data_IF_796719371784
#
_entry.id   IF_796719371784
#
_cell.length_a   1.000
_cell.length_b   1.000
_cell.length_c   1.000
_cell.angle_alpha   90.00
_cell.angle_beta   90.00
_cell.angle_gamma   90.00
#
_symmetry.space_group_name_H-M   'P 1'
#
loop_
_entity.id
_entity.type
_entity.pdbx_description
1 polymer ?
#
# COMPACT_ATOMS: atom_id res chain seq x y z
N UNK A 1 41.31 1.06 -12.70
CA UNK A 1 40.39 0.46 -12.81
C UNK A 1 39.08 0.88 -12.25
N UNK A 2 38.27 1.83 -12.62
CA UNK A 2 37.25 2.32 -11.22
C UNK A 2 35.90 3.19 -12.06
N UNK A 3 35.25 2.39 -13.24
CA UNK A 3 34.25 2.89 -13.66
C UNK A 3 33.21 2.12 -14.13
N UNK A 4 32.83 1.28 -13.49
CA UNK A 4 32.06 -0.17 -14.22
C UNK A 4 31.16 -0.79 -12.80
N UNK A 5 31.11 0.25 -11.82
CA UNK A 5 30.12 -0.77 -10.72
C UNK A 5 28.82 0.01 -10.21
N UNK A 6 28.61 1.33 -10.63
CA UNK A 6 27.46 2.21 -10.04
C UNK A 6 26.38 2.52 -10.64
N UNK A 7 26.12 2.24 -11.91
CA UNK A 7 25.50 2.16 -13.05
C UNK A 7 24.10 1.87 -12.25
N UNK A 8 23.52 0.59 -12.13
CA UNK A 8 22.67 -0.09 -11.48
C UNK A 8 22.51 0.36 -10.27
N UNK A 9 22.98 1.14 -9.40
CA UNK A 9 22.45 2.00 -8.31
C UNK A 9 21.75 3.05 -8.43
N UNK A 10 22.36 3.97 -9.48
CA UNK A 10 21.91 5.17 -9.46
C UNK A 10 20.73 5.16 -10.29
N UNK A 11 20.15 3.94 -11.61
CA UNK A 11 19.09 3.80 -12.02
C UNK A 11 17.92 3.33 -11.08
N UNK A 12 18.62 2.75 -10.40
CA UNK A 12 17.99 1.64 -9.11
C UNK A 12 17.30 3.01 -8.37
N UNK A 13 18.00 3.93 -7.80
CA UNK A 13 17.45 4.90 -6.73
C UNK A 13 16.73 6.36 -7.40
N UNK A 14 17.58 6.32 -8.71
CA UNK A 14 16.07 7.29 -9.42
C UNK A 14 15.10 6.79 -9.39
N UNK A 15 15.19 5.69 -10.17
CA UNK A 15 13.45 4.72 -10.31
C UNK A 15 12.16 4.86 -8.92
N UNK A 16 13.30 4.13 -7.39
CA UNK A 16 12.69 4.35 -6.51
C UNK A 16 12.10 5.47 -6.29
N UNK A 17 12.96 7.06 -6.92
CA UNK A 17 12.34 7.94 -5.82
C UNK A 17 11.28 8.50 -7.04
N UNK A 18 10.93 7.85 -8.28
CA UNK A 18 10.50 7.96 -9.22
C UNK A 18 9.17 7.38 -9.06
N UNK A 19 9.50 6.39 -8.98
CA UNK A 19 7.83 4.93 -8.17
C UNK A 19 7.45 5.86 -7.09
N UNK A 20 8.36 6.09 -6.25
CA UNK A 20 7.65 6.65 -4.75
C UNK A 20 6.63 8.37 -5.09
N UNK A 21 7.43 9.01 -5.68
CA UNK A 21 6.54 9.63 -6.41
C UNK A 21 5.17 9.75 -7.12
N UNK A 22 5.30 8.48 -8.08
CA UNK A 22 3.88 8.00 -8.61
C UNK A 22 2.98 7.40 -7.80
N UNK A 23 3.75 6.79 -7.02
CA UNK A 23 2.50 6.02 -5.94
C UNK A 23 2.24 7.34 -4.74
N UNK A 24 2.58 8.57 -4.78
CA UNK A 24 2.04 9.62 -3.91
C UNK A 24 1.05 10.21 -4.96
N UNK A 25 1.09 10.66 -5.99
CA UNK A 25 0.48 11.37 -6.71
C UNK A 25 -0.72 10.22 -7.05
N UNK A 26 -0.74 9.15 -7.06
CA UNK A 26 -1.64 8.09 -7.56
C UNK A 26 -2.35 8.09 -6.44
N UNK A 27 -2.09 7.80 -5.16
CA UNK A 27 -2.69 7.85 -3.85
C UNK A 27 -3.62 9.40 -3.88
N UNK A 28 -2.99 10.11 -3.87
CA UNK A 28 -3.79 11.58 -3.19
C UNK A 28 -4.79 11.16 -4.63
N UNK A 29 -4.70 11.40 -6.19
CA UNK A 29 -5.91 10.92 -7.00
C UNK A 29 -6.88 9.73 -6.62
N UNK A 30 -5.99 8.57 -5.81
CA UNK A 30 -7.63 7.78 -5.23
C UNK A 30 -8.23 8.66 -4.17
N UNK A 31 -7.87 9.05 -3.45
CA UNK A 31 -8.35 9.76 -2.43
C UNK A 31 -9.25 10.41 -2.78
N UNK A 32 -8.95 11.35 -3.26
CA UNK A 32 -9.86 12.45 -4.06
C UNK A 32 -10.88 11.98 -5.27
N UNK A 33 -10.95 10.72 -5.82
CA UNK A 33 -11.93 9.89 -6.78
C UNK A 33 -12.83 9.64 -5.74
N UNK A 34 -12.47 8.33 -4.72
CA UNK A 34 -13.22 8.20 -3.85
C UNK A 34 -14.09 9.13 -3.03
N UNK A 35 -13.20 10.20 -2.27
CA UNK A 35 -13.83 11.10 -1.93
C UNK A 35 -15.43 11.84 -2.43
N UNK A 36 -15.13 12.04 -4.11
CA UNK A 36 -15.82 12.47 -4.70
C UNK A 36 -17.20 11.36 -5.50
N UNK A 37 -16.67 10.71 -4.90
CA UNK A 37 -17.44 9.25 -5.28
C UNK A 37 -18.45 8.81 -4.47
N UNK A 38 -18.17 9.32 -2.86
CA UNK A 38 -19.01 9.02 -1.65
C UNK A 38 -19.62 10.17 -1.40
N UNK A 39 -19.12 11.60 -1.30
CA UNK A 39 -19.38 12.34 -0.75
C UNK A 39 -20.17 13.32 -1.86
N UNK A 40 -19.99 12.95 -3.23
CA UNK A 40 -20.68 13.96 -4.19
C UNK A 40 -20.09 15.16 -4.68
N UNK A 41 -19.12 15.68 -2.97
CA UNK A 41 -18.35 16.89 -3.57
C UNK A 41 -16.88 16.90 -3.71
N UNK A 42 -16.23 17.73 -3.68
CA UNK A 42 -14.75 17.83 -3.43
C UNK A 42 -13.67 17.65 -2.25
N UNK A 43 -12.78 17.08 -1.96
CA UNK A 43 -13.01 16.64 -0.45
C UNK A 43 -12.33 17.90 0.52
N UNK A 44 -12.88 18.29 1.63
CA UNK A 44 -13.21 19.28 2.50
C UNK A 44 -11.02 19.07 2.80
N UNK A 45 -10.62 20.58 2.68
CA UNK A 45 -9.61 20.89 3.27
C UNK A 45 -8.88 21.33 4.56
N UNK A 46 -10.02 21.83 4.96
CA UNK A 46 -9.69 22.46 6.48
C UNK A 46 -10.67 21.78 7.37
N UNK A 47 -9.53 20.78 8.03
CA UNK A 47 -9.85 20.01 9.61
C UNK A 47 -10.25 20.41 10.75
N UNK A 48 -10.97 21.85 10.66
CA UNK A 48 -11.43 22.76 11.89
C UNK A 48 -12.78 22.59 12.02
N UNK A 49 -13.61 21.67 11.04
CA UNK A 49 -15.60 21.92 11.32
C UNK A 49 -16.00 20.73 12.39
N UNK A 50 -16.37 20.95 13.45
CA UNK A 50 -17.53 20.66 14.72
C UNK A 50 -18.12 19.24 13.51
N UNK A 51 -18.56 19.39 12.28
CA UNK A 51 -19.44 18.41 11.60
C UNK A 51 -18.67 17.20 11.09
N UNK A 52 -17.24 17.65 10.43
CA UNK A 52 -16.44 16.88 10.21
C UNK A 52 -16.02 15.56 11.28
N UNK A 53 -16.62 15.68 12.66
CA UNK A 53 -15.86 14.11 13.31
C UNK A 53 -16.65 12.66 13.23
N UNK A 54 -17.98 12.91 12.39
CA UNK A 54 -18.64 11.69 12.18
C UNK A 54 -18.33 11.32 10.52
N UNK A 55 -17.73 12.10 10.09
CA UNK A 55 -17.24 12.02 8.30
C UNK A 55 -16.27 11.41 8.54
N UNK A 56 -15.06 11.99 9.59
CA UNK A 56 -13.79 11.76 9.87
C UNK A 56 -13.71 10.27 10.66
N UNK A 57 -14.65 10.01 11.55
CA UNK A 57 -15.06 8.70 12.51
C UNK A 57 -15.08 7.82 11.45
N UNK A 58 -16.29 8.05 10.27
CA UNK A 58 -16.59 7.00 9.32
C UNK A 58 -15.27 6.80 8.20
N UNK A 59 -14.77 7.67 7.63
CA UNK A 59 -13.53 7.58 6.99
C UNK A 59 -12.37 6.93 7.51
N UNK A 60 -12.19 7.26 8.63
CA UNK A 60 -10.99 6.53 9.58
C UNK A 60 -11.15 5.02 9.54
N UNK A 61 -13.08 4.92 9.94
CA UNK A 61 -13.46 3.56 10.07
C UNK A 61 -13.36 2.88 8.84
N UNK A 62 -13.12 3.41 7.15
CA UNK A 62 -13.31 3.16 5.85
C UNK A 62 -11.95 2.14 6.07
N UNK A 63 -11.13 3.46 6.11
CA UNK A 63 -9.54 3.46 5.53
C UNK A 63 -8.64 1.99 6.77
N UNK A 64 -9.51 1.86 7.89
CA UNK A 64 -9.33 0.70 8.69
C UNK A 64 -9.54 -0.58 8.28
N UNK A 65 -10.92 -0.45 8.06
CA UNK A 65 -11.65 -1.63 7.53
C UNK A 65 -10.91 -2.01 5.78
N UNK A 66 -10.33 -1.59 5.16
CA UNK A 66 -9.86 -1.52 3.87
C UNK A 66 -8.10 -2.06 4.38
N UNK A 67 -7.81 -1.77 4.95
CA UNK A 67 -6.68 -1.88 5.34
C UNK A 67 -6.54 -3.63 6.05
N UNK A 68 -7.31 -3.60 7.15
CA UNK A 68 -7.30 -4.48 7.74
C UNK A 68 -7.56 -5.96 6.55
N UNK A 69 -8.68 -5.75 5.62
CA UNK A 69 -9.05 -6.67 4.40
C UNK A 69 -8.12 -7.01 3.69
N UNK A 70 -7.41 -5.77 3.28
CA UNK A 70 -6.18 -5.98 2.43
C UNK A 70 -5.42 -6.69 3.21
N UNK A 71 -4.42 -6.91 3.99
CA UNK A 71 -3.84 -7.29 5.36
C UNK A 71 -4.15 -8.55 5.37
N UNK A 72 -5.28 -8.75 5.48
CA UNK A 72 -5.77 -10.08 5.89
C UNK A 72 -5.42 -11.47 4.00
N UNK A 73 -6.25 -10.50 3.19
CA UNK A 73 -5.00 -11.16 1.98
C UNK A 73 -4.48 -11.40 1.88
N UNK A 74 -3.13 -10.12 1.95
CA UNK A 74 -1.80 -10.38 1.78
C UNK A 74 -1.15 -11.29 2.53
N UNK A 75 -1.51 -11.63 3.88
CA UNK A 75 -1.44 -12.56 4.71
C UNK A 75 -1.54 -13.69 4.63
N UNK A 76 -2.76 -14.35 3.78
CA UNK A 76 -3.49 -15.58 3.57
C UNK A 76 -2.47 -16.02 2.57
N UNK A 77 -2.30 -15.14 2.02
CA UNK A 77 -1.47 -15.66 -0.14
C UNK A 77 0.23 -15.76 0.81
N UNK A 78 0.83 -15.17 1.78
CA UNK A 78 1.89 -15.60 2.50
C UNK A 78 2.02 -16.44 3.08
N UNK A 79 0.85 -16.77 3.89
CA UNK A 79 0.90 -18.42 4.62
C UNK A 79 0.76 -19.33 4.04
N UNK A 80 -0.08 -19.38 2.64
CA UNK A 80 0.17 -20.61 2.15
C UNK A 80 0.72 -20.40 1.24
N UNK A 81 1.92 -19.74 1.24
CA UNK A 81 3.50 -19.95 0.37
C UNK A 81 4.33 -20.05 1.36
N UNK A 82 3.97 -19.59 2.66
CA UNK A 82 5.15 -20.15 3.65
C UNK A 82 4.69 -21.93 4.13
N UNK A 83 3.73 -22.32 4.00
CA UNK A 83 3.38 -23.55 4.28
C UNK A 83 3.41 -24.57 3.22
N UNK A 84 3.45 -23.98 1.90
CA UNK A 84 4.11 -24.79 0.74
C UNK A 84 5.62 -25.10 0.97
N UNK A 85 6.63 -24.02 1.32
CA UNK A 85 7.64 -23.69 1.63
C UNK A 85 8.20 -24.75 2.84
N UNK A 86 7.79 -24.85 3.87
CA UNK A 86 7.79 -26.03 4.86
C UNK A 86 7.53 -26.96 4.59
N UNK A 87 6.49 -27.71 3.99
CA UNK A 87 5.86 -28.84 3.85
C UNK A 87 6.80 -29.40 2.67
N UNK A 88 7.32 -28.33 1.27
CA UNK A 88 8.62 -29.17 0.94
C UNK A 88 9.88 -29.25 0.99
N UNK A 89 10.30 -28.43 2.43
CA UNK A 89 11.54 -28.89 3.04
C UNK A 89 11.32 -29.80 4.15
N UNK A 90 9.96 -30.58 4.38
CA UNK A 90 10.10 -31.41 5.25
C UNK A 90 10.39 -32.85 4.62
N UNK A 91 9.62 -32.71 3.51
CA UNK A 91 10.02 -33.89 2.56
C UNK A 91 10.63 -34.42 1.73
N UNK A 92 11.56 -33.07 2.14
CA UNK A 92 13.31 -33.52 1.53
C UNK A 92 14.56 -34.52 2.63
N UNK A 93 13.93 -34.62 3.63
CA UNK A 93 14.43 -34.91 4.56
C UNK A 93 13.87 -36.91 5.40
N UNK A 94 13.12 -37.20 4.23
CA UNK A 94 12.65 -38.53 4.59
C UNK A 94 13.24 -39.81 3.55
N UNK A 95 14.34 -39.14 3.07
CA UNK A 95 15.22 -39.79 2.04
C UNK A 95 16.45 -39.54 2.06
#
# INVERSE_FOLDING_TARGET
MAQNETEPTLAVKIGTIALTFAAGWAAQKALALVWKQVTGNDAPTKPDDPELDMVQATVFAAVAAGTAVLAKRVAARGAQRAVARIAARSGSRAH
#
